data_IF_969203521531
#
_entry.id   IF_969203521531
#
_cell.length_a   1.000
_cell.length_b   1.000
_cell.length_c   1.000
_cell.angle_alpha   90.00
_cell.angle_beta   90.00
_cell.angle_gamma   90.00
#
_symmetry.space_group_name_H-M   'P 1'
#
loop_
_entity.id
_entity.type
_entity.pdbx_description
1 polymer ?
#
# COMPACT_ATOMS: atom_id res chain seq x y z
N UNK A 1 -5.50 23.93 -0.66
CA UNK A 1 -6.19 24.42 -1.57
C UNK A 1 -5.04 24.28 -3.02
N UNK A 2 -5.43 23.03 -3.82
CA UNK A 2 -4.84 22.27 -4.59
C UNK A 2 -5.21 21.98 -5.64
N UNK A 3 -5.28 22.36 -7.19
CA UNK A 3 -5.81 23.00 -8.12
C UNK A 3 -6.18 21.33 -8.96
N UNK A 4 -7.10 20.66 -8.29
CA UNK A 4 -7.67 19.20 -8.61
C UNK A 4 -9.12 19.22 -7.96
N UNK A 5 -10.15 19.37 -8.02
CA UNK A 5 -11.05 18.79 -7.55
C UNK A 5 -11.11 17.24 -6.96
N UNK A 6 -10.13 16.84 -6.07
CA UNK A 6 -10.24 16.02 -5.27
C UNK A 6 -10.22 16.24 -3.32
N UNK A 7 -11.69 16.06 -3.47
CA UNK A 7 -11.98 15.96 -1.52
C UNK A 7 -11.37 14.64 -1.24
N UNK A 8 -10.62 15.07 -0.11
CA UNK A 8 -9.95 13.76 0.65
C UNK A 8 -11.34 13.43 1.29
N UNK A 9 -12.12 11.99 0.40
CA UNK A 9 -13.35 11.13 1.71
C UNK A 9 -12.49 10.36 2.46
N UNK A 10 -11.74 11.10 3.72
CA UNK A 10 -11.64 10.44 4.81
C UNK A 10 -12.95 10.37 5.00
N UNK A 11 -13.26 9.01 5.50
CA UNK A 11 -14.99 8.60 6.58
C UNK A 11 -14.47 9.28 7.36
N UNK A 12 -15.31 10.38 8.26
CA UNK A 12 -14.85 10.73 9.83
C UNK A 12 -15.77 9.60 10.89
N UNK A 13 -15.82 8.37 10.37
CA UNK A 13 -16.26 7.15 11.25
C UNK A 13 -15.45 6.28 11.37
N UNK A 14 -15.21 5.65 12.69
CA UNK A 14 -14.45 4.59 12.91
C UNK A 14 -15.24 3.34 11.63
N UNK A 15 -14.52 2.97 10.57
CA UNK A 15 -15.12 1.44 9.75
C UNK A 15 -14.42 0.79 10.94
N UNK A 16 -15.31 0.15 11.50
CA UNK A 16 -15.28 -1.23 11.86
C UNK A 16 -14.65 -2.42 11.02
N UNK A 17 -13.11 -2.41 11.63
CA UNK A 17 -12.30 -3.49 10.57
C UNK A 17 -11.60 -3.11 9.64
N UNK A 18 -11.16 -1.88 9.87
CA UNK A 18 -10.30 -0.98 8.73
C UNK A 18 -8.98 -0.15 9.52
N UNK A 19 -8.15 -0.75 9.51
CA UNK A 19 -7.17 0.02 10.44
C UNK A 19 -6.47 0.81 9.43
N UNK A 20 -5.80 2.12 9.87
CA UNK A 20 -4.86 3.22 8.71
C UNK A 20 -3.42 2.75 9.04
N UNK A 21 -2.28 2.46 8.46
CA UNK A 21 -1.34 3.26 9.09
C UNK A 21 -0.15 4.10 8.54
N UNK A 22 0.35 4.53 9.39
CA UNK A 22 1.48 5.71 9.12
C UNK A 22 1.67 5.38 7.44
N UNK A 23 1.54 6.65 6.48
CA UNK A 23 1.83 6.86 5.25
C UNK A 23 3.87 6.68 5.25
N UNK A 24 4.26 5.65 4.23
CA UNK A 24 5.70 5.62 4.73
C UNK A 24 6.84 7.33 3.58
N UNK A 25 6.29 7.80 3.52
CA UNK A 25 6.50 9.07 3.27
C UNK A 25 7.69 9.51 3.23
N UNK A 26 8.75 9.58 2.51
CA UNK A 26 10.53 9.74 3.03
C UNK A 26 10.84 10.72 3.06
N UNK A 27 9.96 12.09 2.54
CA UNK A 27 9.95 13.56 2.82
C UNK A 27 8.83 14.24 3.62
N UNK A 28 8.04 13.47 3.82
CA UNK A 28 6.90 14.39 4.85
C UNK A 28 6.69 13.01 5.81
N UNK A 29 6.99 12.44 6.07
CA UNK A 29 6.89 11.43 7.20
C UNK A 29 7.69 11.25 8.49
N UNK A 30 7.50 10.71 9.42
CA UNK A 30 7.16 10.91 10.80
C UNK A 30 9.22 10.37 11.15
N UNK A 31 9.57 8.92 10.20
CA UNK A 31 10.43 8.42 10.37
C UNK A 31 11.39 8.67 8.92
N UNK A 32 11.17 9.49 8.04
CA UNK A 32 11.71 9.96 6.66
C UNK A 32 12.30 8.57 5.81
N UNK A 33 13.01 8.30 5.36
CA UNK A 33 13.43 7.05 4.46
C UNK A 33 13.50 5.86 5.26
N UNK A 34 13.00 6.02 6.74
CA UNK A 34 13.10 4.24 6.83
C UNK A 34 11.84 3.97 7.06
N UNK A 35 11.92 2.61 5.80
CA UNK A 35 10.80 1.94 5.59
C UNK A 35 10.35 1.03 7.21
N UNK A 36 11.59 0.47 7.62
CA UNK A 36 11.55 -0.63 8.67
C UNK A 36 10.18 -0.24 9.95
N UNK A 37 10.72 1.31 10.18
CA UNK A 37 9.82 1.79 11.11
C UNK A 37 8.31 2.06 10.50
N UNK A 38 8.10 2.11 9.76
CA UNK A 38 6.73 2.15 9.04
C UNK A 38 6.14 1.10 9.06
N UNK A 39 7.08 -0.07 9.00
CA UNK A 39 6.26 -1.39 8.84
C UNK A 39 6.39 -2.19 10.00
N UNK A 40 7.02 -1.52 11.24
CA UNK A 40 6.56 -1.74 12.47
C UNK A 40 5.39 -1.41 13.52
N UNK A 41 5.02 0.61 12.64
CA UNK A 41 3.45 0.51 12.66
C UNK A 41 2.67 -0.18 12.40
N UNK A 42 2.77 -0.72 11.06
CA UNK A 42 2.14 -1.96 10.70
C UNK A 42 1.88 -3.21 11.93
N UNK A 43 3.06 -3.51 12.13
CA UNK A 43 2.86 -4.57 13.14
C UNK A 43 2.26 -4.48 14.08
N UNK A 44 2.56 -3.32 14.91
CA UNK A 44 1.78 -2.72 16.30
C UNK A 44 0.32 -2.54 16.19
N UNK A 45 -0.17 -2.15 14.90
CA UNK A 45 -1.36 -2.19 14.31
C UNK A 45 -2.03 -4.11 14.71
N UNK A 46 -1.49 -4.88 14.02
CA UNK A 46 -1.36 -5.87 13.86
C UNK A 46 -1.77 -6.08 15.46
N UNK A 47 -0.94 -5.80 16.14
CA UNK A 47 -0.97 -6.74 17.20
C UNK A 47 -1.39 -6.34 18.50
N UNK A 48 -1.67 -4.96 18.52
CA UNK A 48 -2.76 -4.08 19.43
C UNK A 48 -4.10 -3.47 18.72
N UNK A 49 -4.15 -2.73 17.56
CA UNK A 49 -5.49 -2.95 17.02
C UNK A 49 -6.48 -3.30 16.08
N UNK A 50 -5.70 -5.15 16.23
CA UNK A 50 -6.70 -6.25 15.61
C UNK A 50 -6.43 -7.33 16.76
N UNK A 51 -6.77 -8.68 16.10
CA UNK A 51 -6.99 -9.69 17.27
C UNK A 51 -6.02 -10.60 16.68
N UNK A 52 -5.16 -10.09 16.39
CA UNK A 52 -3.40 -10.53 15.73
C UNK A 52 -3.94 -11.29 14.54
N UNK A 53 -5.06 -11.26 13.81
CA UNK A 53 -5.02 -11.86 12.35
C UNK A 53 -5.69 -10.88 11.48
N UNK A 54 -5.36 -10.96 10.43
CA UNK A 54 -5.68 -9.77 9.49
C UNK A 54 -6.23 -10.46 7.92
N UNK A 55 -7.33 -9.84 7.74
CA UNK A 55 -7.64 -10.63 6.70
C UNK A 55 -6.76 -10.17 4.98
N UNK A 56 -6.91 -8.44 4.77
CA UNK A 56 -5.67 -8.56 3.66
C UNK A 56 -5.40 -6.78 4.32
N UNK A 57 -4.16 -7.13 3.46
CA UNK A 57 -3.64 -5.29 3.48
C UNK A 57 -3.57 -5.13 1.94
N UNK A 58 -4.17 -3.58 1.68
CA UNK A 58 -4.32 -3.01 0.40
C UNK A 58 -3.17 -2.02 0.59
N UNK A 59 -2.31 -1.53 -0.35
CA UNK A 59 -1.47 -0.35 -0.58
C UNK A 59 -1.20 -0.29 -2.09
N UNK A 60 -1.19 1.16 -2.78
CA UNK A 60 -0.28 1.96 -3.83
C UNK A 60 0.93 0.87 -3.76
N UNK A 61 2.35 0.95 -4.86
CA UNK A 61 3.38 0.63 -4.93
C UNK A 61 3.85 2.00 -5.14
N UNK A 62 3.74 3.14 -5.76
CA UNK A 62 3.21 4.44 -5.92
C UNK A 62 2.11 5.51 -5.53
N UNK A 63 2.39 5.84 -4.06
CA UNK A 63 0.90 6.39 -4.05
C UNK A 63 0.74 7.65 -4.67
N UNK A 64 -0.03 7.47 -6.07
CA UNK A 64 -0.29 8.38 -6.95
C UNK A 64 -1.39 9.93 -6.61
N UNK A 65 -2.83 9.44 -6.18
CA UNK A 65 -3.64 10.59 -5.38
C UNK A 65 -2.48 11.31 -4.37
N UNK A 66 -1.80 10.31 -3.48
CA UNK A 66 -1.29 10.83 -2.11
C UNK A 66 -0.19 12.26 -2.60
N UNK A 67 0.00 12.39 -3.81
CA UNK A 67 1.14 13.18 -3.89
C UNK A 67 2.23 12.81 -5.13
N UNK A 68 2.29 11.85 -5.77
CA UNK A 68 3.16 10.97 -6.88
C UNK A 68 4.37 10.78 -5.75
N UNK A 69 3.91 9.89 -4.38
CA UNK A 69 5.34 9.86 -3.64
C UNK A 69 6.00 8.25 -3.26
N UNK A 70 6.83 8.15 -3.84
CA UNK A 70 7.40 6.70 -3.52
C UNK A 70 7.78 6.13 -2.37
N UNK A 71 7.53 4.93 -1.96
CA UNK A 71 7.35 4.11 -0.43
C UNK A 71 8.85 4.25 0.04
N UNK A 72 8.75 4.70 1.02
CA UNK A 72 10.24 4.63 2.06
C UNK A 72 10.63 2.94 1.70
N UNK A 73 11.80 2.92 1.39
CA UNK A 73 12.42 1.81 0.78
C UNK A 73 12.56 0.54 1.79
N UNK A 74 12.48 -0.63 1.57
CA UNK A 74 12.48 -1.95 2.36
C UNK A 74 10.93 -1.73 3.18
N UNK A 75 10.08 -0.41 2.74
CA UNK A 75 8.89 -0.88 3.46
C UNK A 75 8.40 -2.15 3.26
N UNK A 76 7.84 -1.95 1.67
CA UNK A 76 6.57 -3.10 1.20
C UNK A 76 7.53 -4.96 1.48
N UNK A 77 8.54 -5.01 1.06
CA UNK A 77 9.22 -5.81 1.39
C UNK A 77 8.90 -7.12 3.26
N UNK A 78 9.16 -5.79 4.05
CA UNK A 78 8.73 -5.86 5.85
C UNK A 78 7.74 -6.11 5.95
N UNK A 79 6.38 -5.27 5.39
CA UNK A 79 4.72 -5.10 5.14
C UNK A 79 4.75 -6.59 5.10
N UNK A 80 5.19 -7.41 3.95
CA UNK A 80 4.05 -8.53 3.68
C UNK A 80 4.96 -9.54 4.34
N UNK A 81 6.05 -9.37 4.56
CA UNK A 81 6.45 -10.37 6.04
C UNK A 81 5.29 -10.65 7.06
N UNK A 82 5.07 -9.54 7.29
CA UNK A 82 4.11 -9.24 8.57
C UNK A 82 2.57 -10.00 8.12
N UNK A 83 2.00 -9.27 7.63
CA UNK A 83 0.55 -10.05 7.04
C UNK A 83 0.82 -11.38 6.76
N UNK A 84 1.84 -11.90 5.90
CA UNK A 84 1.98 -13.09 5.62
C UNK A 84 1.76 -14.19 6.93
N UNK A 85 2.58 -13.46 7.64
CA UNK A 85 2.67 -14.08 9.24
C UNK A 85 1.66 -14.39 10.32
N UNK A 86 0.83 -12.99 9.99
CA UNK A 86 -0.83 -12.61 10.20
C UNK A 86 -2.29 -13.66 9.59
N UNK A 87 -1.63 -14.65 8.96
CA UNK A 87 -2.43 -15.01 7.77
C UNK A 87 -3.19 -14.36 7.31
N UNK A 88 -2.94 -13.33 6.82
CA UNK A 88 -3.35 -11.85 5.51
C UNK A 88 -2.84 -12.24 4.45
N UNK A 89 -3.37 -11.69 3.28
CA UNK A 89 -3.16 -11.83 1.97
C UNK A 89 -3.12 -10.34 1.40
N UNK A 90 -1.98 -9.95 0.73
CA UNK A 90 -1.36 -8.98 0.26
C UNK A 90 -1.90 -8.65 -1.06
N UNK A 91 -2.45 -6.91 -1.03
CA UNK A 91 -3.13 -6.68 -2.50
C UNK A 91 -1.89 -5.28 -2.54
N UNK A 92 -1.81 -5.53 -4.14
CA UNK A 92 -1.14 -4.34 -4.52
C UNK A 92 -2.11 -3.57 -5.71
N UNK A 93 -2.09 -2.34 -5.13
CA UNK A 93 -3.13 -0.73 -6.11
C UNK A 93 -2.21 -0.69 -7.64
N UNK A 94 -2.21 -1.13 -8.14
CA UNK A 94 -1.59 -0.86 -9.68
C UNK A 94 -2.59 -0.06 -10.67
N UNK A 95 -3.72 0.65 -10.22
CA UNK A 95 -4.68 1.27 -10.96
C UNK A 95 -3.81 2.50 -11.93
N UNK A 96 -2.78 3.47 -11.05
CA UNK A 96 -2.06 4.62 -11.62
C UNK A 96 -0.23 3.85 -11.85
N UNK A 97 0.00 2.88 -11.21
CA UNK A 97 1.56 3.11 -11.49
C UNK A 97 1.83 1.55 -12.29
N UNK A 98 0.62 0.78 -12.61
CA UNK A 98 1.05 -0.54 -13.44
C UNK A 98 1.00 0.23 -14.90
N UNK A 99 0.66 -1.06 -15.78
CA UNK A 99 1.50 -0.82 -17.31
C UNK A 99 2.50 0.10 -17.78
N UNK A 100 3.71 -0.26 -17.60
CA UNK A 100 4.65 0.01 -17.37
C UNK A 100 4.92 1.52 -17.27
N UNK A 101 3.93 2.32 -16.40
CA UNK A 101 4.25 3.65 -16.15
C UNK A 101 5.57 4.28 -15.83
N UNK A 102 6.17 2.98 -14.60
CA UNK A 102 7.37 3.40 -13.76
C UNK A 102 8.43 3.17 -14.94
N UNK A 103 8.29 1.87 -16.61
CA UNK A 103 9.40 2.46 -17.17
C UNK A 103 9.99 0.84 -17.47
N UNK A 104 10.75 0.96 -15.62
CA UNK A 104 11.50 -0.51 -15.88
C UNK A 104 10.88 -1.98 -15.87
N UNK A 105 9.66 -1.91 -15.21
CA UNK A 105 8.67 -3.51 -14.85
C UNK A 105 7.17 -3.06 -15.35
N UNK A 106 6.94 -4.04 -15.76
CA UNK A 106 5.29 -4.02 -16.16
C UNK A 106 4.39 -3.62 -14.77
N UNK A 107 4.99 -4.15 -13.82
CA UNK A 107 3.93 -3.07 -12.24
C UNK A 107 5.16 -2.37 -11.71
N UNK A 108 4.65 -1.94 -10.92
CA UNK A 108 5.05 -0.73 -10.17
C UNK A 108 5.85 -1.97 -8.98
N UNK A 109 5.18 -2.75 -8.21
CA UNK A 109 5.76 -3.45 -7.27
C UNK A 109 6.94 -4.35 -7.41
N UNK A 110 7.29 -4.61 -8.71
CA UNK A 110 8.49 -5.64 -9.30
C UNK A 110 9.65 -4.81 -8.85
N UNK A 111 9.40 -3.27 -8.68
CA UNK A 111 10.65 -2.35 -8.68
C UNK A 111 11.21 -2.55 -7.35
N UNK A 112 10.01 -3.01 -6.26
CA UNK A 112 10.25 -2.65 -4.90
C UNK A 112 10.43 -4.72 -4.55
N UNK A 113 10.46 -5.38 -5.32
CA UNK A 113 11.10 -6.51 -5.08
C UNK A 113 10.04 -7.91 -4.13
N UNK A 114 8.71 -7.17 -4.29
CA UNK A 114 7.66 -7.71 -3.59
C UNK A 114 6.65 -8.32 -4.63
N UNK A 115 5.93 -9.56 -4.21
CA UNK A 115 4.96 -10.58 -5.30
C UNK A 115 3.58 -10.42 -4.59
N UNK A 116 2.59 -9.74 -4.92
CA UNK A 116 1.34 -9.55 -4.15
C UNK A 116 0.47 -10.81 -4.46
N UNK A 117 -0.64 -11.32 -3.55
CA UNK A 117 -1.69 -12.24 -3.94
C UNK A 117 -2.51 -11.86 -4.95
N UNK A 118 -3.08 -10.47 -4.71
CA UNK A 118 -3.81 -10.22 -5.74
C UNK A 118 -3.09 -8.76 -6.16
N UNK A 119 -3.92 -8.08 -7.61
CA UNK A 119 -2.80 -7.29 -8.07
C UNK A 119 -4.68 -6.47 -8.75
N UNK A 120 -4.75 -5.02 -7.81
CA UNK A 120 -6.01 -4.26 -8.65
C UNK A 120 -5.25 -3.33 -9.99
N UNK A 121 -6.17 -3.43 -10.94
CA UNK A 121 -5.77 -2.48 -12.22
C UNK A 121 -7.11 -1.52 -12.80
N UNK A 122 -7.24 -0.66 -12.97
CA UNK A 122 -8.28 -0.05 -13.93
C UNK A 122 -7.34 1.07 -14.70
N UNK A 123 -8.21 2.38 -14.51
CA UNK A 123 -7.93 3.44 -15.39
C UNK A 123 -7.86 3.27 -17.12
N UNK A 124 -6.56 2.73 -17.51
CA UNK A 124 -5.57 2.11 -19.03
C UNK A 124 -6.47 1.00 -19.16
N UNK A 125 -6.86 -0.03 -18.38
CA UNK A 125 -7.61 -1.45 -18.69
C UNK A 125 -9.25 -1.06 -18.05
N UNK A 126 -9.79 -1.81 -18.44
CA UNK A 126 -10.96 -2.12 -17.53
C UNK A 126 -10.96 -2.93 -16.64
N UNK A 127 -11.66 -2.50 -15.70
CA UNK A 127 -11.11 -2.94 -14.00
C UNK A 127 -11.68 -4.85 -14.06
N UNK A 128 -10.00 -5.26 -13.81
CA UNK A 128 -10.58 -6.90 -13.72
C UNK A 128 -9.19 -7.01 -12.60
N UNK A 129 -9.37 -8.44 -11.57
CA UNK A 129 -8.97 -8.61 -10.47
C UNK A 129 -7.94 -9.66 -10.75
N UNK A 130 -6.91 -9.31 -10.84
CA UNK A 130 -6.01 -10.69 -11.18
C UNK A 130 -5.63 -11.53 -9.82
N UNK A 131 -6.29 -12.77 -9.66
CA UNK A 131 -5.08 -13.88 -8.64
C UNK A 131 -3.97 -14.36 -9.61
N UNK A 132 -2.97 -14.19 -9.01
CA UNK A 132 -1.79 -14.53 -8.98
C UNK A 132 -1.22 -15.83 -8.03
N UNK A 133 -1.69 -17.50 -9.23
CA UNK A 133 -1.93 -18.32 -8.53
C UNK A 133 -0.24 -19.37 -8.05
#
# INVERSE_FOLDING_TARGET
MGATGQSIWKFNVVQSGVHHALNPDPYRGVFGSDGEKYAKDVQDLIDFGTSGNVAAFISETIQGVGGIVELAPGYLPAVYGSIKNAGGISIADEVQSGFARTGSHFWGFESQGVVPDIVTMAKVHFLFFLLLS
#
